data_IF_416162406535
#
_entry.id   IF_416162406535
#
_cell.length_a   1.000
_cell.length_b   1.000
_cell.length_c   1.000
_cell.angle_alpha   90.00
_cell.angle_beta   90.00
_cell.angle_gamma   90.00
#
_symmetry.space_group_name_H-M   'P 1'
#
loop_
_entity.id
_entity.type
_entity.pdbx_description
1 polymer ?
#
# COMPACT_ATOMS: atom_id res chain seq x y z
N UNK A 1 10.34 14.58 10.07
CA UNK A 1 11.80 13.83 9.86
C UNK A 1 10.20 12.78 8.72
N UNK A 2 10.99 13.03 7.63
CA UNK A 2 10.25 11.70 6.38
C UNK A 2 11.17 10.43 6.95
N UNK A 3 11.23 9.54 7.25
CA UNK A 3 11.73 8.25 7.34
C UNK A 3 11.97 7.68 5.84
N UNK A 4 13.10 7.39 5.15
CA UNK A 4 13.11 7.53 3.78
C UNK A 4 13.45 5.60 4.12
N UNK A 5 12.18 4.93 4.14
CA UNK A 5 12.29 3.18 3.88
C UNK A 5 13.13 3.05 2.53
N UNK A 6 13.73 2.54 2.63
CA UNK A 6 14.71 1.75 1.43
C UNK A 6 13.92 0.64 0.94
N UNK A 7 13.92 0.49 -0.55
CA UNK A 7 13.33 -1.24 -1.41
C UNK A 7 13.80 -2.39 -0.63
N UNK A 8 14.96 -2.61 0.25
CA UNK A 8 15.31 -3.78 0.97
C UNK A 8 14.32 -3.81 1.87
N UNK A 9 13.95 -2.82 2.66
CA UNK A 9 13.11 -2.44 4.02
C UNK A 9 11.56 -2.77 3.76
N UNK A 10 11.24 -2.25 2.52
CA UNK A 10 10.10 -2.45 2.29
C UNK A 10 9.76 -4.37 1.76
N UNK A 11 10.69 -4.72 1.15
CA UNK A 11 10.75 -6.40 0.96
C UNK A 11 10.37 -6.27 2.14
N UNK A 12 11.36 -7.02 3.10
CA UNK A 12 11.74 -7.36 4.17
C UNK A 12 10.16 -7.64 5.25
N UNK A 13 9.51 -6.52 5.27
CA UNK A 13 8.60 -6.05 5.64
C UNK A 13 7.13 -6.84 5.37
N UNK A 14 6.91 -7.00 3.76
CA UNK A 14 6.20 -7.54 2.96
C UNK A 14 6.71 -9.13 3.27
N UNK A 15 7.67 -9.38 3.66
CA UNK A 15 7.63 -11.12 3.42
C UNK A 15 7.33 -11.21 4.86
N UNK A 16 7.97 -10.70 5.60
CA UNK A 16 7.50 -11.23 7.19
C UNK A 16 5.65 -11.34 7.27
N UNK A 17 5.31 -9.97 6.83
CA UNK A 17 3.75 -10.41 6.64
C UNK A 17 3.19 -11.37 5.88
N UNK A 18 4.08 -11.92 5.21
CA UNK A 18 3.72 -13.43 4.34
C UNK A 18 3.93 -14.70 5.19
N UNK A 19 4.77 -14.69 6.26
CA UNK A 19 5.30 -15.73 6.63
C UNK A 19 4.15 -15.77 8.03
N UNK A 20 4.21 -14.43 8.42
CA UNK A 20 2.87 -14.53 9.64
C UNK A 20 1.50 -15.53 8.80
N UNK A 21 1.58 -15.05 7.85
CA UNK A 21 0.22 -16.22 6.91
C UNK A 21 0.20 -17.60 7.28
N UNK A 22 1.09 -17.96 7.84
CA UNK A 22 1.58 -19.83 7.63
C UNK A 22 1.71 -20.24 6.61
N UNK A 23 2.13 -19.84 5.74
CA UNK A 23 2.38 -20.67 4.02
C UNK A 23 3.80 -20.73 4.33
N UNK A 24 5.11 -19.99 4.38
CA UNK A 24 6.18 -20.47 4.29
C UNK A 24 7.11 -21.56 3.61
N UNK A 25 6.27 -22.88 3.60
CA UNK A 25 6.43 -24.41 3.61
C UNK A 25 5.41 -24.75 2.30
N UNK A 26 4.58 -23.95 1.41
CA UNK A 26 3.75 -24.54 0.36
C UNK A 26 4.28 -24.02 -0.52
N UNK A 27 5.04 -24.71 -1.17
CA UNK A 27 5.77 -24.06 -3.25
C UNK A 27 4.84 -23.87 -3.88
N UNK A 28 3.22 -24.17 -3.48
CA UNK A 28 2.23 -23.72 -4.61
C UNK A 28 1.25 -23.00 -3.15
N UNK A 29 1.61 -22.55 -2.45
CA UNK A 29 0.24 -21.48 -1.67
C UNK A 29 -0.19 -20.44 -2.20
N UNK A 30 -1.35 -19.73 -2.24
CA UNK A 30 -2.06 -18.68 -2.37
C UNK A 30 -2.11 -18.24 -1.14
N UNK A 31 -1.36 -17.42 -0.67
CA UNK A 31 -1.80 -16.37 0.29
C UNK A 31 -2.94 -15.39 -0.05
N UNK A 32 -3.71 -15.53 1.51
CA UNK A 32 -4.77 -14.78 1.26
C UNK A 32 -4.15 -13.16 1.76
N UNK A 33 -4.07 -12.39 0.63
CA UNK A 33 -3.33 -10.81 0.94
C UNK A 33 -4.56 -10.07 1.33
N UNK A 34 -6.30 -10.58 1.43
CA UNK A 34 -7.18 -9.50 1.68
C UNK A 34 -6.90 -8.29 2.71
N UNK A 35 -6.20 -8.86 3.74
CA UNK A 35 -6.07 -8.28 4.47
C UNK A 35 -5.20 -7.05 4.47
N UNK A 36 -3.96 -7.14 3.82
CA UNK A 36 -2.83 -6.50 3.39
C UNK A 36 -3.46 -5.11 2.58
N UNK A 37 -3.38 -5.66 1.30
CA UNK A 37 -3.73 -5.02 0.26
C UNK A 37 -4.33 -3.94 0.02
N UNK A 38 -5.49 -3.61 1.17
CA UNK A 38 -6.17 -2.52 1.37
C UNK A 38 -5.11 -1.77 1.99
N UNK A 39 -4.87 -2.01 3.34
CA UNK A 39 -3.10 -1.51 4.12
C UNK A 39 -2.36 -0.81 3.32
N UNK A 40 -1.59 -1.63 2.04
CA UNK A 40 -0.78 -1.08 1.60
C UNK A 40 -1.15 0.18 0.05
N UNK A 41 -2.55 -0.25 0.21
CA UNK A 41 -2.87 0.67 -0.97
C UNK A 41 -3.45 2.15 -0.39
N UNK A 42 -3.96 2.02 0.94
CA UNK A 42 -4.23 3.54 1.51
C UNK A 42 -2.57 4.18 1.65
N UNK A 43 -1.66 3.12 2.55
CA UNK A 43 -0.38 3.88 2.92
C UNK A 43 0.22 4.72 1.99
N UNK A 44 0.47 4.20 0.30
CA UNK A 44 0.85 4.96 -0.45
C UNK A 44 -0.18 5.86 -1.11
N UNK A 45 -1.45 6.38 -1.00
CA UNK A 45 -2.48 7.02 -1.34
C UNK A 45 -2.16 7.97 -0.23
N UNK A 46 -2.32 7.84 1.03
CA UNK A 46 -2.09 8.84 1.87
C UNK A 46 -0.65 9.36 1.79
N UNK A 47 0.45 8.69 1.40
CA UNK A 47 1.63 9.29 1.50
C UNK A 47 1.90 10.15 0.51
N UNK A 48 1.58 9.93 -0.83
CA UNK A 48 1.50 10.94 -1.65
C UNK A 48 0.76 12.20 -1.75
N UNK A 49 -0.65 11.88 -0.98
CA UNK A 49 -1.16 12.99 -1.11
C UNK A 49 -1.08 13.86 0.07
N UNK A 50 -0.04 13.28 1.09
CA UNK A 50 1.08 14.10 1.94
C UNK A 50 1.95 14.88 0.93
N UNK A 51 3.15 14.11 0.24
CA UNK A 51 3.78 14.40 -0.62
C UNK A 51 3.32 15.70 -1.79
N UNK A 52 2.10 15.52 -1.72
CA UNK A 52 1.47 16.48 -3.19
C UNK A 52 0.78 17.65 -2.38
N UNK A 53 0.50 17.74 -1.18
CA UNK A 53 -0.10 19.08 -0.56
C UNK A 53 -1.68 18.77 -0.33
N UNK A 54 -2.46 17.36 -0.42
CA UNK A 54 -3.77 17.50 -0.95
C UNK A 54 -4.37 17.05 -2.30
N UNK A 55 -3.07 17.40 -3.11
CA UNK A 55 -3.88 17.26 -4.96
C UNK A 55 -4.07 16.32 -5.36
N UNK A 56 -5.04 15.49 -5.24
CA UNK A 56 -5.95 14.42 -5.08
C UNK A 56 -5.43 13.85 -7.28
N UNK A 57 -5.47 14.95 -8.08
CA UNK A 57 -5.07 14.75 -9.57
C UNK A 57 -3.84 14.45 -9.79
N UNK A 58 -2.90 15.31 -8.88
CA UNK A 58 -1.37 14.89 -9.02
C UNK A 58 -0.90 13.79 -8.65
N UNK A 59 -0.95 13.72 -7.45
CA UNK A 59 -0.99 12.21 -6.81
C UNK A 59 -0.92 11.05 -7.47
N UNK A 60 -2.47 11.12 -7.68
CA UNK A 60 -2.88 9.98 -8.92
C UNK A 60 -2.52 9.64 -10.21
N UNK A 61 -2.04 10.95 -10.95
CA UNK A 61 -1.30 10.68 -12.02
C UNK A 61 0.32 10.51 -11.63
N UNK A 62 0.81 10.89 -10.55
CA UNK A 62 1.99 9.90 -9.17
C UNK A 62 1.88 8.44 -9.46
N UNK A 63 0.93 7.87 -9.16
CA UNK A 63 0.30 6.80 -9.19
C UNK A 63 0.03 5.99 -9.89
N UNK A 64 0.10 6.65 -11.33
CA UNK A 64 -0.89 5.90 -12.58
C UNK A 64 -2.36 5.68 -12.48
N UNK A 65 -2.98 5.75 -11.29
CA UNK A 65 -4.55 5.57 -11.39
C UNK A 65 -5.47 6.42 -11.52
N UNK A 66 -6.79 6.14 -11.76
CA UNK A 66 -7.66 7.75 -11.61
C UNK A 66 -7.52 8.31 -10.30
N UNK A 67 -7.91 9.80 -10.86
CA UNK A 67 -8.43 10.42 -9.66
C UNK A 67 -9.52 9.64 -8.60
N UNK A 68 -10.56 9.20 -9.50
CA UNK A 68 -11.99 8.60 -8.81
C UNK A 68 -11.38 7.12 -7.89
N UNK A 69 -10.29 6.47 -8.80
CA UNK A 69 -9.52 5.05 -7.60
C UNK A 69 -9.25 5.82 -6.32
N UNK A 70 -8.27 6.56 -6.95
CA UNK A 70 -7.61 7.28 -5.53
C UNK A 70 -8.62 8.18 -4.09
N UNK A 71 -9.89 8.52 -4.86
CA UNK A 71 -10.80 9.25 -3.80
C UNK A 71 -11.36 7.93 -2.97
N UNK A 72 -11.53 6.81 -4.27
CA UNK A 72 -12.16 5.73 -3.25
C UNK A 72 -11.29 4.90 -2.36
N UNK A 73 -9.93 4.41 -2.28
CA UNK A 73 -9.16 4.16 -1.33
C UNK A 73 -8.84 4.77 -0.49
N UNK A 74 -8.91 6.41 -0.49
CA UNK A 74 -8.30 6.88 0.63
C UNK A 74 -10.08 7.59 1.58
N UNK A 75 -11.11 7.19 1.23
CA UNK A 75 -12.39 6.96 1.88
C UNK A 75 -12.54 6.06 2.23
N UNK A 76 -12.25 4.87 1.97
CA UNK A 76 -12.29 3.73 2.49
C UNK A 76 -12.14 3.45 3.94
N UNK A 77 -11.23 4.04 4.42
CA UNK A 77 -10.39 3.78 5.80
C UNK A 77 -11.23 5.09 7.01
N UNK A 78 -12.10 6.13 6.08
CA UNK A 78 -12.71 7.50 6.87
C UNK A 78 -14.49 7.16 6.75
N UNK A 79 -14.87 5.79 6.27
CA UNK A 79 -15.89 5.43 6.92
C UNK A 79 -15.97 4.13 8.01
#
# INVERSE_FOLDING_TARGET
>A
MTTLMTRDEVIRCVKQELELTGIADKKHAKPDLSYLMPELRFALVETLLLHTRGNQAHAARMLGISRCTLRKIYNQRHK
#
